data_IF_805552975395
#
_entry.id   IF_805552975395
#
_cell.length_a   1.000
_cell.length_b   1.000
_cell.length_c   1.000
_cell.angle_alpha   90.00
_cell.angle_beta   90.00
_cell.angle_gamma   90.00
#
_symmetry.space_group_name_H-M   'P 1'
#
loop_
_entity.id
_entity.type
_entity.pdbx_description
1 polymer ?
#
# COMPACT_ATOMS: atom_id res chain seq x y z
N UNK A 1 -2.95 -11.59 14.70
CA UNK A 1 -3.36 -10.42 13.77
C UNK A 1 -2.35 -10.75 13.36
N UNK A 2 -2.26 -10.59 11.65
CA UNK A 2 -1.17 -10.76 11.14
C UNK A 2 -1.00 -9.35 10.55
N UNK A 3 0.20 -8.43 10.27
CA UNK A 3 0.38 -7.41 9.59
C UNK A 3 1.72 -7.91 8.35
N UNK A 4 1.10 -7.51 7.25
CA UNK A 4 2.16 -7.77 6.31
C UNK A 4 1.55 -5.72 5.78
N UNK A 5 3.41 -6.20 5.32
CA UNK A 5 3.93 -4.67 5.03
C UNK A 5 4.89 -4.75 3.91
N UNK A 6 5.76 -3.34 3.20
CA UNK A 6 6.93 -3.31 2.31
C UNK A 6 7.23 -1.93 3.03
N UNK A 7 9.09 -2.06 3.02
CA UNK A 7 9.77 -1.19 3.14
C UNK A 7 10.74 -1.09 1.89
N UNK A 8 10.48 0.44 1.25
CA UNK A 8 12.09 0.34 0.13
C UNK A 8 11.75 0.27 -1.01
N UNK A 9 12.44 -0.53 -1.85
CA UNK A 9 12.45 -0.80 -2.95
C UNK A 9 13.87 -2.09 -3.43
N UNK A 10 12.92 -3.16 -2.64
CA UNK A 10 13.92 -3.88 -2.51
C UNK A 10 14.60 -4.79 -4.09
N UNK A 11 13.33 -4.98 -5.10
CA UNK A 11 13.28 -5.02 -6.51
C UNK A 11 12.71 -6.51 -6.31
N UNK A 12 12.51 -7.49 -5.36
CA UNK A 12 11.89 -8.67 -5.27
C UNK A 12 13.10 -9.49 -4.82
N UNK A 13 14.54 -8.75 -3.99
CA UNK A 13 15.46 -9.68 -3.34
C UNK A 13 15.72 -9.20 -1.93
N UNK A 14 16.15 -10.16 -1.13
CA UNK A 14 15.85 -10.01 0.75
C UNK A 14 16.99 -8.80 0.30
N UNK A 15 16.87 -8.22 1.47
CA UNK A 15 18.49 -7.03 1.77
C UNK A 15 17.59 -6.97 2.74
N UNK A 16 18.95 -6.85 4.35
CA UNK A 16 18.47 -6.47 5.15
C UNK A 16 17.97 -4.92 5.95
N UNK A 17 18.79 -4.13 4.67
CA UNK A 17 18.65 -2.77 4.76
C UNK A 17 17.35 -2.21 4.52
N UNK A 18 16.24 -3.06 4.33
CA UNK A 18 14.93 -3.01 3.74
C UNK A 18 13.99 -3.89 4.91
N UNK A 19 14.72 -4.51 5.83
CA UNK A 19 13.79 -5.46 6.72
C UNK A 19 13.15 -4.83 7.61
N UNK A 20 11.54 -5.35 8.00
CA UNK A 20 10.71 -4.80 9.07
C UNK A 20 10.91 -4.54 10.01
N UNK A 21 12.17 -5.93 10.45
CA UNK A 21 12.89 -6.38 11.69
C UNK A 21 12.83 -5.08 12.92
N UNK A 22 13.18 -3.98 12.11
CA UNK A 22 13.56 -2.77 13.21
C UNK A 22 12.57 -2.14 13.88
N UNK A 23 10.97 -2.03 13.16
CA UNK A 23 9.75 -1.59 13.63
C UNK A 23 8.83 -2.72 14.95
N UNK A 24 10.10 -4.04 15.27
CA UNK A 24 9.09 -4.60 15.96
C UNK A 24 9.62 -3.80 17.38
N UNK A 25 10.34 -3.32 17.91
CA UNK A 25 10.27 -2.84 19.27
C UNK A 25 9.54 -1.63 19.61
N UNK A 26 9.11 -1.14 18.12
CA UNK A 26 8.33 0.27 18.57
C UNK A 26 6.90 -0.08 18.70
N UNK A 27 6.81 -1.25 17.71
CA UNK A 27 5.33 -1.53 17.54
C UNK A 27 5.17 -2.38 18.86
N UNK A 28 5.88 -3.41 19.67
CA UNK A 28 5.69 -3.79 20.71
C UNK A 28 5.40 -2.64 21.80
N UNK A 29 6.16 -1.57 21.90
CA UNK A 29 6.10 -0.38 22.88
C UNK A 29 4.90 0.18 22.59
N UNK A 30 4.20 0.69 21.83
CA UNK A 30 2.76 1.30 21.26
C UNK A 30 1.87 0.39 21.61
N UNK A 31 1.76 -0.98 21.01
CA UNK A 31 0.96 -1.79 21.74
C UNK A 31 0.59 -2.11 23.11
N UNK A 32 1.85 -2.08 23.63
CA UNK A 32 2.00 -2.79 25.61
C UNK A 32 1.96 -4.30 25.44
N UNK A 33 2.25 -4.70 24.18
CA UNK A 33 2.00 -6.58 23.68
C UNK A 33 3.51 -6.99 23.13
N UNK A 34 3.43 -8.54 23.09
CA UNK A 34 4.18 -8.87 22.19
C UNK A 34 4.54 -9.05 20.74
N UNK A 35 4.60 -8.81 19.93
CA UNK A 35 4.68 -8.71 18.75
C UNK A 35 5.92 -9.99 17.89
N UNK A 36 5.70 -11.12 17.57
CA UNK A 36 5.92 -12.05 16.83
C UNK A 36 6.85 -12.18 15.22
N UNK A 37 8.04 -11.90 15.08
CA UNK A 37 8.17 -11.71 13.97
C UNK A 37 8.59 -12.84 12.79
N UNK A 38 8.37 -13.09 11.56
CA UNK A 38 8.74 -13.92 11.11
C UNK A 38 10.00 -13.55 10.05
N UNK A 39 10.82 -14.44 9.59
CA UNK A 39 11.50 -13.93 8.42
C UNK A 39 11.44 -14.43 6.95
N UNK A 40 10.13 -14.33 7.03
CA UNK A 40 9.61 -14.54 5.55
C UNK A 40 7.69 -14.18 5.63
N UNK A 41 7.09 -13.40 4.94
CA UNK A 41 5.96 -13.51 4.29
C UNK A 41 5.06 -14.54 4.00
N UNK A 42 5.78 -15.55 3.25
CA UNK A 42 4.65 -17.18 3.17
C UNK A 42 5.59 -17.94 3.34
N UNK A 43 4.80 -19.59 3.39
CA UNK A 43 5.47 -20.47 3.54
C UNK A 43 4.90 -21.56 4.65
N UNK A 44 5.43 -22.54 4.51
CA UNK A 44 5.25 -23.74 5.81
C UNK A 44 5.37 -22.88 7.71
N UNK A 45 6.98 -22.23 7.23
CA UNK A 45 6.84 -21.77 9.00
C UNK A 45 6.48 -20.34 9.36
N UNK A 46 5.88 -19.72 8.67
CA UNK A 46 4.88 -18.56 8.58
C UNK A 46 3.92 -19.08 8.87
N UNK A 47 3.25 -19.97 8.48
CA UNK A 47 2.16 -20.56 8.29
C UNK A 47 1.53 -20.86 10.33
N UNK A 48 2.40 -22.17 10.23
CA UNK A 48 2.77 -22.41 11.71
C UNK A 48 2.99 -21.38 12.68
N UNK A 49 3.93 -20.62 12.32
CA UNK A 49 3.67 -19.46 13.55
C UNK A 49 2.30 -18.53 13.72
N UNK A 50 1.53 -18.45 12.54
CA UNK A 50 0.21 -17.52 12.57
C UNK A 50 -0.17 -18.50 12.70
N UNK A 51 -0.72 -19.69 12.70
CA UNK A 51 -1.38 -20.89 13.81
C UNK A 51 -1.24 -21.36 15.02
N UNK A 52 0.51 -21.06 15.76
CA UNK A 52 0.64 -21.08 17.33
C UNK A 52 0.19 -20.07 17.68
N UNK A 53 0.11 -18.71 16.97
CA UNK A 53 -0.33 -17.42 17.63
C UNK A 53 -1.87 -17.46 17.70
N UNK A 54 -1.89 -17.23 19.59
CA UNK A 54 -2.95 -16.69 19.86
C UNK A 54 -3.69 -16.43 21.19
N UNK A 55 -4.74 -15.54 21.68
CA UNK A 55 -5.12 -14.79 22.56
C UNK A 55 -4.75 -13.11 22.08
N UNK A 56 -4.85 -13.30 20.75
CA UNK A 56 -4.88 -12.13 20.47
C UNK A 56 -3.32 -11.39 19.64
N UNK A 57 -2.28 -12.29 20.06
CA UNK A 57 -1.40 -11.82 19.63
C UNK A 57 -0.94 -11.29 18.42
N UNK A 58 0.01 -10.81 18.29
CA UNK A 58 0.07 -9.92 16.87
C UNK A 58 1.29 -10.76 16.21
N UNK A 59 1.45 -10.92 15.15
CA UNK A 59 2.34 -11.17 14.55
C UNK A 59 2.85 -10.78 13.17
N UNK A 60 3.80 -9.67 12.56
CA UNK A 60 4.28 -9.25 11.47
C UNK A 60 5.47 -10.30 11.07
N UNK A 61 4.65 -9.99 9.78
CA UNK A 61 5.69 -10.38 8.33
C UNK A 61 6.94 -9.66 8.27
N UNK A 62 7.54 -10.41 7.52
CA UNK A 62 8.87 -9.40 6.44
C UNK A 62 8.40 -9.28 5.25
N UNK A 63 9.26 -8.28 4.96
CA UNK A 63 8.90 -7.23 3.36
C UNK A 63 8.59 -7.98 2.90
N UNK A 64 6.91 -7.63 2.26
CA UNK A 64 6.48 -8.29 1.16
C UNK A 64 7.43 -8.47 -0.41
N UNK A 65 7.80 -7.18 -0.63
CA UNK A 65 8.45 -6.82 -2.01
C UNK A 65 10.47 -7.41 -1.91
N UNK A 66 10.56 -8.46 -0.45
CA UNK A 66 11.78 -9.09 -0.83
C UNK A 66 11.00 -9.96 -2.28
N UNK A 67 9.70 -10.40 -1.93
CA UNK A 67 9.36 -11.15 -3.46
C UNK A 67 9.04 -10.46 -4.62
N UNK A 68 9.13 -11.00 -5.84
CA UNK A 68 9.01 -10.39 -7.04
C UNK A 68 7.47 -10.43 -7.19
N UNK A 69 6.97 -11.52 -6.61
CA UNK A 69 5.26 -11.82 -6.92
C UNK A 69 4.41 -10.75 -6.33
N UNK A 70 4.76 -9.90 -5.21
CA UNK A 70 4.24 -9.10 -4.48
C UNK A 70 4.13 -7.98 -5.51
N UNK A 71 5.03 -7.09 -6.38
CA UNK A 71 5.56 -6.27 -7.36
C UNK A 71 4.70 -6.72 -9.01
N UNK A 72 4.97 -7.95 -9.27
CA UNK A 72 4.63 -8.81 -10.12
C UNK A 72 5.44 -8.49 -11.19
N UNK A 73 6.85 -7.93 -10.56
CA UNK A 73 8.47 -7.89 -11.57
C UNK A 73 9.31 -7.64 -11.01
N UNK A 74 10.29 -7.77 -10.98
CA UNK A 74 11.90 -7.28 -10.42
C UNK A 74 12.98 -6.94 -11.13
N UNK A 75 13.88 -6.51 -10.45
CA UNK A 75 15.09 -6.29 -11.45
C UNK A 75 15.99 -7.34 -11.43
N UNK A 76 16.39 -7.33 -12.54
CA UNK A 76 17.94 -8.00 -12.45
C UNK A 76 19.19 -7.25 -12.12
N UNK A 77 20.08 -7.74 -12.67
CA UNK A 77 21.69 -7.08 -11.70
C UNK A 77 21.83 -6.00 -12.72
N UNK A 78 21.50 -6.12 -13.79
CA UNK A 78 21.32 -4.96 -15.04
C UNK A 78 20.35 -3.96 -14.94
N UNK A 79 19.62 -3.98 -13.97
CA UNK A 79 18.78 -2.82 -13.50
C UNK A 79 17.50 -2.66 -14.72
N UNK A 80 17.44 -4.39 -15.47
CA UNK A 80 15.89 -4.13 -16.62
C UNK A 80 15.05 -5.12 -15.72
N UNK A 81 13.91 -4.81 -15.89
CA UNK A 81 12.45 -5.38 -15.56
C UNK A 81 12.30 -6.95 -16.07
N UNK A 82 12.33 -7.70 -14.75
CA UNK A 82 11.97 -8.84 -14.88
C UNK A 82 10.61 -8.71 -14.24
N UNK A 83 9.94 -9.47 -15.30
CA UNK A 83 8.81 -10.02 -15.20
C UNK A 83 8.40 -11.10 -14.55
N UNK A 84 7.55 -11.65 -13.21
CA UNK A 84 7.39 -12.79 -12.23
C UNK A 84 6.54 -13.82 -13.28
N UNK A 85 6.58 -14.76 -12.69
CA UNK A 85 5.89 -16.26 -13.86
C UNK A 85 4.67 -15.89 -12.88
N UNK A 86 2.96 -15.71 -13.29
CA UNK A 86 2.16 -15.81 -13.24
C UNK A 86 1.62 -16.87 -12.28
N UNK A 87 1.83 -17.99 -12.69
CA UNK A 87 2.10 -19.35 -11.64
C UNK A 87 2.29 -18.86 -10.16
N UNK A 88 3.69 -18.42 -9.76
CA UNK A 88 4.55 -18.15 -9.04
C UNK A 88 3.91 -16.77 -8.20
N UNK A 89 2.95 -15.84 -8.65
CA UNK A 89 2.31 -15.00 -8.15
C UNK A 89 1.33 -15.23 -7.73
N UNK A 90 0.45 -16.77 -8.20
CA UNK A 90 -1.05 -16.95 -7.78
C UNK A 90 -0.31 -17.62 -6.59
N UNK A 91 0.92 -18.86 -6.56
CA UNK A 91 1.05 -18.95 -5.71
C UNK A 91 1.25 -18.34 -4.15
N UNK A 92 1.69 -17.28 -4.42
CA UNK A 92 1.98 -15.91 -3.15
C UNK A 92 0.88 -15.32 -2.52
N UNK A 93 -0.03 -15.60 -3.65
CA UNK A 93 -1.13 -15.14 -3.12
C UNK A 93 -2.13 -15.74 -2.27
N UNK A 94 -2.15 -17.15 -2.81
CA UNK A 94 -2.44 -18.32 -2.05
C UNK A 94 -2.07 -18.35 -0.52
N UNK A 95 -0.63 -17.97 -0.73
CA UNK A 95 0.27 -18.06 1.09
C UNK A 95 -0.25 -17.18 1.64
N UNK A 96 -0.50 -15.70 1.07
CA UNK A 96 -1.08 -14.86 1.92
C UNK A 96 -2.50 -14.64 2.81
N UNK A 97 -3.26 -15.18 1.63
CA UNK A 97 -4.52 -15.70 1.30
C UNK A 97 -4.78 -16.85 3.01
N UNK A 98 -3.65 -17.98 3.13
CA UNK A 98 -3.79 -18.69 4.05
C UNK A 98 -3.82 -18.40 5.44
N UNK A 99 -3.03 -16.80 5.57
CA UNK A 99 -2.66 -16.39 7.04
C UNK A 99 -3.83 -15.77 7.72
N UNK A 100 -5.08 -15.79 7.13
CA UNK A 100 -6.18 -15.41 8.19
C UNK A 100 -7.36 -15.43 7.33
N UNK A 101 -8.24 -14.50 7.83
CA UNK A 101 -9.69 -15.43 7.49
C UNK A 101 -10.64 -14.16 7.12
N UNK A 102 -9.91 -12.94 7.36
CA UNK A 102 -10.36 -11.19 6.90
C UNK A 102 -8.99 -10.63 6.64
N UNK A 103 -9.59 -9.91 5.31
CA UNK A 103 -8.42 -8.93 4.96
C UNK A 103 -8.98 -7.48 5.15
N UNK A 104 -8.04 -6.98 5.83
CA UNK A 104 -8.24 -5.57 6.08
C UNK A 104 -7.19 -4.78 5.48
N UNK A 105 -7.87 -3.47 4.69
CA UNK A 105 -6.60 -2.73 3.84
C UNK A 105 -6.47 -1.58 5.00
N UNK A 106 -5.44 -1.62 5.22
CA UNK A 106 -5.13 -0.26 6.31
C UNK A 106 -4.02 1.09 5.26
N UNK A 107 -3.93 0.36 4.01
CA UNK A 107 -3.25 1.31 3.02
C UNK A 107 -3.05 2.04 1.91
N UNK A 108 -3.86 3.19 2.33
CA UNK A 108 -4.55 3.91 1.17
C UNK A 108 -3.19 4.64 -0.15
N UNK A 109 -1.72 4.62 0.74
CA UNK A 109 -0.92 5.04 -0.65
C UNK A 109 -0.40 3.74 -1.31
N UNK A 110 -1.05 2.48 -1.44
CA UNK A 110 -0.28 1.61 -2.34
C UNK A 110 -1.78 1.29 -2.97
N UNK A 111 -3.15 1.23 -2.66
CA UNK A 111 -4.31 1.57 -2.99
C UNK A 111 -3.81 1.77 -5.00
N UNK A 112 -3.22 1.90 -5.34
CA UNK A 112 -3.11 2.66 -6.65
C UNK A 112 -2.57 1.69 -7.64
N UNK A 113 -2.06 0.87 -6.28
CA UNK A 113 -1.33 -0.74 -7.69
C UNK A 113 -1.80 -2.05 -7.52
N UNK A 114 -1.70 -2.40 -8.36
CA UNK A 114 -2.21 -3.61 -8.86
C UNK A 114 -1.69 -4.92 -8.15
N UNK A 115 -0.54 -4.85 -6.87
CA UNK A 115 0.47 -5.53 -6.24
C UNK A 115 -0.95 -6.54 -5.71
N UNK A 116 0.29 -8.35 -5.53
CA UNK A 116 -0.87 -9.49 -4.83
C UNK A 116 -1.02 -8.55 -3.53
N UNK A 117 -0.54 -8.23 -2.51
CA UNK A 117 -1.82 -8.02 -1.06
C UNK A 117 -2.23 -6.76 -1.37
N UNK A 118 -2.29 -6.10 -2.31
CA UNK A 118 -3.68 -5.16 -2.93
C UNK A 118 -5.24 -6.16 -3.09
N UNK A 119 -4.35 -6.92 -4.04
CA UNK A 119 -5.90 -7.14 -5.19
C UNK A 119 -5.84 -8.87 -5.33
N UNK A 120 -5.13 -9.46 -4.35
CA UNK A 120 -4.67 -10.95 -5.00
C UNK A 120 -4.82 -11.33 -3.32
N UNK A 121 -5.15 -11.08 -2.10
CA UNK A 121 -5.86 -11.93 -1.14
C UNK A 121 -7.01 -12.44 -1.11
N UNK A 122 -7.38 -13.67 -1.38
CA UNK A 122 -9.08 -13.86 -1.79
C UNK A 122 -9.78 -15.10 -0.65
N UNK A 123 -10.14 -13.59 0.06
CA UNK A 123 -11.09 -13.97 1.32
C UNK A 123 -12.46 -13.64 1.20
N UNK A 124 -13.19 -14.26 1.65
CA UNK A 124 -14.79 -13.80 1.26
C UNK A 124 -15.63 -12.24 1.85
N UNK A 125 -14.33 -12.12 3.08
CA UNK A 125 -14.61 -10.94 3.78
C UNK A 125 -13.46 -10.20 3.79
N UNK A 126 -13.68 -8.64 3.04
CA UNK A 126 -12.88 -7.57 2.62
C UNK A 126 -13.36 -6.64 2.97
N UNK A 127 -11.96 -6.17 4.14
CA UNK A 127 -12.73 -4.44 4.98
C UNK A 127 -11.81 -3.54 4.71
N UNK A 128 -12.33 -1.88 4.64
CA UNK A 128 -10.83 -0.95 4.98
C UNK A 128 -10.75 -1.04 6.26
N UNK A 129 -9.48 -0.56 6.81
CA UNK A 129 -8.92 0.03 8.27
C UNK A 129 -9.64 1.30 8.50
N UNK A 130 -9.04 1.82 9.43
CA UNK A 130 -9.95 3.14 9.80
C UNK A 130 -8.95 4.25 9.12
N UNK A 131 -8.18 4.11 8.72
CA UNK A 131 -6.91 5.26 7.40
C UNK A 131 -7.44 5.56 6.54
N UNK A 132 -7.30 3.70 5.66
CA UNK A 132 -8.16 4.01 4.39
C UNK A 132 -9.89 4.26 4.17
N UNK A 133 -10.38 3.90 5.27
CA UNK A 133 -11.87 4.39 5.95
C UNK A 133 -12.11 5.59 5.29
N UNK A 134 -11.25 6.14 6.57
CA UNK A 134 -11.23 7.97 6.57
C UNK A 134 -10.59 8.74 5.20
N UNK A 135 -9.84 7.63 4.62
CA UNK A 135 -9.28 8.82 3.02
C UNK A 135 -10.43 8.69 2.04
N UNK A 136 -11.11 7.53 1.94
CA UNK A 136 -12.22 7.14 1.17
C UNK A 136 -13.12 8.40 1.52
N UNK A 137 -13.95 8.70 2.69
CA UNK A 137 -15.02 9.17 3.05
C UNK A 137 -14.44 10.73 2.93
N UNK A 138 -13.14 11.16 3.44
CA UNK A 138 -12.85 12.19 2.71
C UNK A 138 -12.52 12.82 1.46
N UNK A 139 -12.27 11.48 0.77
CA UNK A 139 -12.30 11.79 -1.03
C UNK A 139 -13.39 11.98 -1.71
N UNK A 140 -14.61 10.80 -1.41
CA UNK A 140 -15.92 10.49 -2.09
C UNK A 140 -16.83 12.34 -1.49
N UNK A 141 -16.83 12.39 0.03
CA UNK A 141 -17.34 13.91 -0.12
C UNK A 141 -16.66 14.97 -1.20
N UNK A 142 -15.26 15.03 -1.45
CA UNK A 142 -15.02 16.00 -2.06
C UNK A 142 -14.99 15.76 -3.87
N UNK A 143 -15.53 14.50 -4.08
CA UNK A 143 -14.92 13.91 -5.24
C UNK A 143 -16.72 14.06 -6.18
N UNK A 144 -17.80 13.07 -5.27
CA UNK A 144 -18.46 12.71 -5.73
C UNK A 144 -19.99 13.26 -5.19
N UNK A 145 -20.00 13.86 -4.01
CA UNK A 145 -21.05 14.96 -3.62
C UNK A 145 -20.26 15.94 -2.81
N UNK A 146 -19.60 16.82 -3.40
CA UNK A 146 -18.93 18.20 -3.19
C UNK A 146 -19.88 18.86 -2.11
N UNK A 147 -20.63 19.12 -1.35
CA UNK A 147 -21.09 20.83 -0.88
C UNK A 147 -20.16 22.07 -1.14
N UNK A 148 -20.97 22.49 -1.89
CA UNK A 148 -20.93 23.86 -3.05
C UNK A 148 -20.79 24.96 -2.04
N UNK A 149 -20.22 25.92 -2.33
CA UNK A 149 -18.98 25.75 -3.50
C UNK A 149 -18.20 25.17 -3.19
N UNK A 150 -17.37 24.28 -4.05
CA UNK A 150 -16.09 23.78 -4.18
C UNK A 150 -15.19 24.29 -4.60
N UNK A 151 -13.93 24.95 -3.73
CA UNK A 151 -12.75 25.60 -4.07
C UNK A 151 -11.71 24.17 -4.11
N UNK A 152 -10.73 24.24 -5.51
CA UNK A 152 -9.30 23.45 -5.61
C UNK A 152 -8.20 24.71 -5.26
N UNK A 153 -7.44 24.67 -4.90
CA UNK A 153 -6.08 25.17 -4.79
C UNK A 153 -5.08 24.37 -5.09
N UNK A 154 -4.61 24.78 -6.17
CA UNK A 154 -3.18 23.89 -7.31
C UNK A 154 -1.92 24.67 -6.83
N UNK A 155 -1.41 24.58 -6.41
CA UNK A 155 0.46 25.17 -6.36
C UNK A 155 1.52 24.00 -7.08
N UNK A 156 2.29 24.34 -7.74
CA UNK A 156 3.73 23.69 -7.54
C UNK A 156 4.64 24.10 -9.02
N UNK A 157 5.67 23.78 -8.73
CA UNK A 157 6.61 24.47 -10.37
C UNK A 157 6.31 24.16 -11.52
N UNK A 158 5.84 22.89 -12.16
CA UNK A 158 5.50 22.99 -13.51
C UNK A 158 3.70 22.57 -13.52
N UNK A 159 3.72 22.96 -14.84
CA UNK A 159 2.00 22.82 -15.39
C UNK A 159 1.94 21.31 -15.51
N UNK A 160 2.79 20.90 -16.85
CA UNK A 160 2.66 19.82 -17.49
C UNK A 160 2.35 18.61 -16.22
N UNK A 161 2.80 18.90 -15.01
CA UNK A 161 2.85 17.69 -14.30
C UNK A 161 1.63 16.97 -13.62
N UNK A 162 0.68 18.15 -13.75
CA UNK A 162 -0.44 18.64 -13.04
C UNK A 162 -1.72 18.62 -14.40
N UNK A 163 -1.16 18.82 -15.30
CA UNK A 163 -2.69 18.88 -16.42
C UNK A 163 -3.93 18.03 -16.31
N UNK A 164 -3.31 16.65 -16.33
CA UNK A 164 -4.47 15.34 -16.01
C UNK A 164 -5.24 15.62 -14.81
N UNK A 165 -4.47 16.22 -13.52
CA UNK A 165 -5.18 16.38 -12.35
C UNK A 165 -5.96 18.10 -12.66
N UNK A 166 -5.99 18.92 -13.04
CA UNK A 166 -6.48 20.26 -13.66
C UNK A 166 -8.08 19.82 -14.52
N UNK A 167 -7.64 18.76 -15.59
CA UNK A 167 -8.96 18.55 -16.50
C UNK A 167 -9.46 17.63 -15.44
N UNK A 168 -9.42 16.85 -14.80
CA UNK A 168 -10.00 15.50 -14.09
C UNK A 168 -10.92 16.77 -12.84
N UNK A 169 -10.59 17.83 -12.00
CA UNK A 169 -10.81 18.31 -11.06
C UNK A 169 -11.91 19.52 -11.79
N UNK A 170 -11.47 20.12 -13.11
CA UNK A 170 -12.18 21.61 -14.26
C UNK A 170 -13.80 21.16 -13.71
N UNK A 171 -14.28 20.04 -14.19
CA UNK A 171 -16.13 19.23 -14.36
C UNK A 171 -16.29 19.65 -12.31
N UNK A 172 -15.64 19.24 -11.59
CA UNK A 172 -16.11 18.94 -10.38
C UNK A 172 -16.12 20.10 -9.39
N UNK A 173 -15.14 21.39 -9.77
CA UNK A 173 -14.97 22.56 -9.11
C UNK A 173 -15.87 23.61 -9.06
N UNK A 174 -16.63 24.41 -8.44
CA UNK A 174 -16.76 26.06 -8.65
C UNK A 174 -15.52 26.79 -8.81
N UNK A 175 -14.56 26.93 -8.38
CA UNK A 175 -13.64 27.57 -8.59
C UNK A 175 -12.23 27.07 -8.29
N UNK A 176 -11.17 27.46 -9.06
CA UNK A 176 -10.17 27.15 -9.17
C UNK A 176 -8.98 27.78 -9.06
N UNK A 177 -8.22 28.33 -7.79
CA UNK A 177 -6.92 28.61 -8.09
C UNK A 177 -5.39 27.95 -7.84
N UNK A 178 -4.77 28.46 -8.74
CA UNK A 178 -3.82 28.23 -8.97
C UNK A 178 -2.87 29.23 -8.65
N UNK A 179 -1.41 28.63 -8.39
CA UNK A 179 -0.44 29.36 -7.41
C UNK A 179 0.79 28.54 -7.73
N UNK A 180 2.34 29.60 -6.86
CA UNK A 180 3.32 28.96 -7.22
C UNK A 180 4.05 29.11 -8.58
N UNK A 181 4.84 28.65 -8.60
CA UNK A 181 5.89 28.77 -10.19
C UNK A 181 4.39 28.55 -11.83
N UNK A 182 3.84 27.33 -11.64
CA UNK A 182 3.09 27.52 -12.54
C UNK A 182 2.28 28.62 -12.47
N UNK A 183 1.55 29.47 -11.92
CA UNK A 183 0.97 30.70 -12.28
C UNK A 183 1.77 31.33 -13.36
N UNK A 184 2.86 31.73 -13.55
CA UNK A 184 3.84 32.37 -14.49
C UNK A 184 3.46 31.88 -15.75
N UNK A 185 2.96 30.51 -15.95
CA UNK A 185 2.78 29.93 -17.57
C UNK A 185 1.50 30.42 -17.53
N UNK A 186 0.51 30.36 -16.85
CA UNK A 186 -1.09 30.87 -17.22
C UNK A 186 -0.78 32.05 -17.42
N UNK A 187 -0.17 32.81 -17.11
CA UNK A 187 0.03 34.77 -16.96
C UNK A 187 0.44 35.31 -17.93
N UNK A 188 1.68 34.60 -18.85
CA UNK A 188 2.41 35.28 -19.94
C UNK A 188 1.47 34.80 -21.10
#
# INVERSE_FOLDING_TARGET
VVLMSHLGRPDGKKNPKYSLKPVVPKLKELLGRDVIFTEDCVGKDVEETVNKASGGQVVLLENLRFHAEEEGSSKDEQGNKVKADKEKVAEFRKGLTALGDIYINDAFGTAHRAHSSMVGVDLPQKASGFLVKKELEYFAKALESPQRPFLAILGGSKVSDKIQLIDNLLPKVNSLIITGGMAFTFKK
#
